data_IF_363600190526
#
_entry.id   IF_363600190526
#
_cell.length_a   1.000
_cell.length_b   1.000
_cell.length_c   1.000
_cell.angle_alpha   90.00
_cell.angle_beta   90.00
_cell.angle_gamma   90.00
#
_symmetry.space_group_name_H-M   'P 1'
#
loop_
_entity.id
_entity.type
_entity.pdbx_description
1 polymer ?
#
# COMPACT_ATOMS: atom_id res chain seq x y z
N UNK A 1 -2.14 30.62 23.63
CA UNK A 1 -2.75 29.42 23.12
C UNK A 1 -2.30 29.24 21.96
N UNK A 2 -1.06 28.25 21.72
CA UNK A 2 -0.89 28.22 20.11
C UNK A 2 -1.67 27.03 19.89
N UNK A 3 -2.61 27.15 18.54
CA UNK A 3 -3.29 25.99 17.92
C UNK A 3 -2.49 24.97 17.13
N UNK A 4 -2.86 23.83 16.95
CA UNK A 4 -1.98 22.97 16.62
C UNK A 4 -2.49 23.10 15.16
N UNK A 5 -1.15 23.29 14.11
CA UNK A 5 -1.71 23.72 12.73
C UNK A 5 -1.71 21.85 12.11
N UNK A 6 -2.55 20.86 11.54
CA UNK A 6 -3.02 20.37 11.20
C UNK A 6 -2.67 20.46 9.46
N UNK A 7 -1.58 19.11 8.92
CA UNK A 7 -1.68 19.74 7.63
C UNK A 7 -2.91 19.10 6.76
N UNK A 8 -3.45 19.71 5.49
CA UNK A 8 -4.83 19.65 4.96
C UNK A 8 -4.93 18.24 4.73
N UNK A 9 -3.98 17.02 4.42
CA UNK A 9 -3.55 15.63 4.03
C UNK A 9 -4.36 14.61 5.35
N UNK A 10 -4.12 15.44 6.38
CA UNK A 10 -4.78 14.95 7.99
C UNK A 10 -6.22 15.25 8.29
N UNK A 11 -6.65 16.42 7.83
CA UNK A 11 -7.71 16.94 8.14
C UNK A 11 -8.87 16.08 7.58
N UNK A 12 -8.00 16.19 6.14
CA UNK A 12 -9.35 14.98 4.79
C UNK A 12 -9.18 13.42 5.34
N UNK A 13 -8.39 13.20 5.64
CA UNK A 13 -8.11 11.92 6.07
C UNK A 13 -9.29 11.53 7.38
N UNK A 14 -9.15 12.56 8.43
CA UNK A 14 -10.43 12.42 9.74
C UNK A 14 -11.42 12.54 9.30
N UNK A 15 -11.53 13.83 8.53
CA UNK A 15 -12.87 13.79 7.86
C UNK A 15 -13.51 12.74 7.04
N UNK A 16 -12.68 12.05 6.36
CA UNK A 16 -13.19 11.24 5.82
C UNK A 16 -14.11 9.64 6.61
N UNK A 17 -12.66 9.33 7.59
CA UNK A 17 -12.95 8.50 8.66
C UNK A 17 -14.02 8.97 9.27
N UNK A 18 -14.44 9.85 9.68
CA UNK A 18 -15.50 10.57 10.77
C UNK A 18 -16.80 10.29 9.91
N UNK A 19 -16.55 10.35 8.68
CA UNK A 19 -17.86 10.11 7.71
C UNK A 19 -18.15 8.38 7.74
N UNK A 20 -17.12 7.77 7.44
CA UNK A 20 -17.30 6.23 7.24
C UNK A 20 -17.70 5.71 8.71
N UNK A 21 -17.33 6.16 9.61
CA UNK A 21 -17.53 5.24 11.21
C UNK A 21 -19.19 6.65 11.56
N UNK A 22 -19.86 7.30 10.95
CA UNK A 22 -20.69 7.29 11.13
C UNK A 22 -20.69 8.38 12.56
N UNK A 23 -19.36 9.09 12.88
CA UNK A 23 -19.69 9.85 13.81
C UNK A 23 -18.97 11.21 14.07
N UNK A 24 -19.00 12.31 14.87
CA UNK A 24 -18.34 13.48 14.97
C UNK A 24 -17.06 13.30 14.65
N UNK A 25 -16.19 14.83 14.16
CA UNK A 25 -15.66 14.74 14.01
C UNK A 25 -14.62 15.18 15.20
N UNK A 26 -15.53 15.50 16.08
CA UNK A 26 -14.57 15.80 17.78
C UNK A 26 -14.93 14.35 18.48
N UNK A 27 -16.19 13.51 18.28
CA UNK A 27 -16.04 12.40 19.01
C UNK A 27 -14.72 11.05 18.18
N UNK A 28 -14.48 11.30 17.10
CA UNK A 28 -13.24 10.64 16.27
C UNK A 28 -11.90 11.21 17.10
N UNK A 29 -12.05 12.75 17.24
CA UNK A 29 -10.89 13.06 17.63
C UNK A 29 -10.16 13.05 19.01
N UNK A 30 -11.26 13.07 20.23
CA UNK A 30 -11.68 12.72 21.52
C UNK A 30 -11.16 10.46 21.70
N UNK A 31 -11.66 9.86 20.61
CA UNK A 31 -11.11 8.39 20.67
C UNK A 31 -9.60 8.40 19.99
N UNK A 32 -8.82 9.28 19.24
CA UNK A 32 -7.57 8.98 18.58
C UNK A 32 -6.68 9.82 19.98
N UNK A 33 -7.46 10.64 20.73
CA UNK A 33 -6.31 11.33 22.05
C UNK A 33 -6.52 10.47 22.71
N UNK A 34 -7.47 9.62 23.09
CA UNK A 34 -7.34 8.47 24.36
C UNK A 34 -7.05 7.28 23.99
N UNK A 35 -6.45 6.74 22.63
CA UNK A 35 -5.59 6.05 22.38
C UNK A 35 -3.99 6.44 22.69
N UNK A 36 -3.00 5.78 23.59
CA UNK A 36 -1.70 6.31 23.35
C UNK A 36 -0.87 6.36 22.37
N UNK A 37 -0.21 7.60 22.44
CA UNK A 37 -0.20 7.90 20.47
C UNK A 37 1.17 6.89 20.63
N UNK A 38 1.28 5.67 20.16
CA UNK A 38 2.13 4.76 19.52
C UNK A 38 2.99 5.63 18.34
N UNK A 39 3.97 6.56 18.75
CA UNK A 39 5.26 7.18 18.00
C UNK A 39 5.52 5.78 17.10
N UNK A 40 4.81 5.33 16.18
CA UNK A 40 4.90 4.00 15.15
C UNK A 40 4.07 4.51 13.82
N UNK A 41 5.00 5.22 12.79
CA UNK A 41 4.69 4.60 11.35
C UNK A 41 3.43 3.92 11.49
N UNK A 42 2.06 4.79 11.28
CA UNK A 42 0.82 3.70 10.74
C UNK A 42 0.98 3.48 9.08
N UNK A 43 1.95 2.97 9.14
CA UNK A 43 2.06 2.00 7.57
C UNK A 43 2.61 0.51 8.03
N UNK A 44 2.55 -0.28 9.41
CA UNK A 44 2.62 -1.51 9.63
C UNK A 44 1.45 -2.07 8.97
N UNK A 45 1.14 -2.30 7.79
CA UNK A 45 0.05 -3.55 7.34
C UNK A 45 1.40 -3.98 7.97
N UNK A 46 0.92 -5.02 8.84
CA UNK A 46 1.67 -6.59 9.34
C UNK A 46 2.41 -7.01 8.29
N UNK A 47 3.80 -6.46 8.13
CA UNK A 47 4.55 -7.59 6.68
C UNK A 47 4.62 -8.60 7.51
N UNK A 48 3.45 -9.65 7.77
CA UNK A 48 3.55 -11.24 7.84
C UNK A 48 5.44 -11.48 7.01
N UNK A 49 6.41 -11.51 7.63
CA UNK A 49 7.30 -12.24 7.25
C UNK A 49 7.24 -13.86 7.44
N UNK A 50 6.83 -13.53 6.19
CA UNK A 50 7.35 -15.14 5.69
C UNK A 50 8.62 -15.75 5.54
N UNK A 51 8.66 -16.74 6.78
CA UNK A 51 10.29 -17.31 6.85
C UNK A 51 10.85 -17.54 6.07
N UNK A 52 10.28 -17.94 4.97
CA UNK A 52 10.65 -18.40 3.04
C UNK A 52 10.90 -16.94 2.24
N UNK A 53 12.13 -17.11 2.44
CA UNK A 53 12.92 -16.07 1.32
C UNK A 53 12.23 -16.59 0.29
N UNK A 54 11.94 -15.96 -0.99
CA UNK A 54 10.99 -16.43 -1.90
C UNK A 54 12.46 -15.74 -2.93
N UNK A 55 13.13 -16.82 -3.02
CA UNK A 55 14.31 -16.18 -4.48
C UNK A 55 13.22 -16.06 -5.80
N UNK A 56 13.53 -14.53 -5.92
CA UNK A 56 13.32 -13.41 -7.09
C UNK A 56 14.75 -13.56 -8.18
N UNK A 57 15.19 -13.84 -8.08
CA UNK A 57 16.47 -13.58 -8.50
C UNK A 57 16.84 -13.60 -10.29
N UNK A 58 15.60 -14.47 -10.82
CA UNK A 58 15.72 -15.06 -12.08
C UNK A 58 14.49 -13.22 -12.41
N UNK A 59 13.28 -13.52 -11.68
CA UNK A 59 12.56 -12.03 -12.04
C UNK A 59 13.39 -10.65 -11.81
N UNK A 60 14.23 -10.86 -11.06
CA UNK A 60 14.56 -9.60 -11.05
C UNK A 60 15.70 -9.26 -12.32
N UNK A 61 16.20 -10.06 -12.28
CA UNK A 61 17.45 -10.36 -14.19
C UNK A 61 16.45 -10.05 -15.30
N UNK A 62 15.08 -10.66 -15.67
CA UNK A 62 14.51 -10.60 -16.70
C UNK A 62 13.93 -9.25 -16.26
N UNK A 63 13.69 -8.54 -15.31
CA UNK A 63 13.33 -6.99 -15.04
C UNK A 63 14.39 -5.91 -16.01
N UNK A 64 15.65 -6.47 -15.25
CA UNK A 64 16.90 -5.86 -15.52
C UNK A 64 16.68 -5.65 -17.28
N UNK A 65 16.84 -6.91 -18.10
CA UNK A 65 17.25 -6.66 -19.01
C UNK A 65 15.56 -6.20 -19.96
N UNK A 66 14.44 -5.94 -19.33
CA UNK A 66 12.95 -5.87 -20.16
C UNK A 66 12.49 -4.96 -19.62
N UNK A 67 12.31 -4.15 -18.67
CA UNK A 67 12.02 -3.50 -18.04
C UNK A 67 11.71 -2.17 -18.75
N UNK A 68 12.44 -2.00 -19.92
CA UNK A 68 12.23 -0.63 -20.37
C UNK A 68 11.17 -0.93 -21.69
N UNK A 69 11.03 -2.07 -22.36
CA UNK A 69 9.57 -2.46 -22.96
C UNK A 69 8.68 -2.89 -22.29
N UNK A 70 8.20 -2.09 -21.17
CA UNK A 70 6.78 -2.37 -20.69
C UNK A 70 6.72 -1.50 -19.35
N UNK A 71 7.21 -0.58 -19.96
CA UNK A 71 6.64 1.04 -18.84
C UNK A 71 5.61 1.36 -18.98
N UNK A 72 5.11 1.36 -17.72
CA UNK A 72 3.80 1.86 -17.69
C UNK A 72 2.66 0.62 -17.44
N UNK A 73 3.19 -0.62 -17.63
CA UNK A 73 2.02 -1.80 -17.67
C UNK A 73 2.96 -2.54 -16.61
N UNK A 74 1.70 -3.17 -16.05
CA UNK A 74 1.95 -4.38 -15.09
C UNK A 74 2.34 -5.78 -15.52
N UNK A 75 3.75 -6.29 -15.34
CA UNK A 75 4.00 -7.61 -16.14
C UNK A 75 4.22 -8.70 -15.09
N UNK A 76 3.43 -10.30 -15.30
CA UNK A 76 3.44 -10.54 -14.89
C UNK A 76 4.27 -12.19 -15.38
N UNK A 77 5.49 -12.34 -14.14
CA UNK A 77 6.43 -13.44 -14.20
C UNK A 77 6.36 -14.44 -13.71
N UNK A 78 6.87 -15.74 -13.88
CA UNK A 78 7.15 -17.14 -13.44
C UNK A 78 8.24 -17.24 -14.04
N UNK A 79 9.53 -17.27 -12.84
CA UNK A 79 11.10 -17.09 -12.86
C UNK A 79 11.32 -16.02 -13.74
N UNK A 80 11.69 -16.48 -14.91
CA UNK A 80 12.54 -15.76 -16.15
C UNK A 80 11.30 -15.67 -17.31
N UNK A 81 10.28 -16.19 -17.03
CA UNK A 81 9.19 -16.30 -18.28
C UNK A 81 8.29 -15.32 -17.72
N UNK A 82 8.19 -14.68 -19.08
CA UNK A 82 6.76 -14.04 -19.00
C UNK A 82 5.41 -14.62 -19.33
N UNK A 83 4.40 -14.02 -18.02
CA UNK A 83 2.98 -14.75 -18.50
C UNK A 83 2.18 -14.34 -18.76
N UNK A 84 2.44 -12.46 -18.76
CA UNK A 84 1.43 -11.74 -19.13
C UNK A 84 1.98 -10.26 -19.03
N UNK A 85 1.62 -9.19 -19.54
CA UNK A 85 1.49 -7.46 -19.82
C UNK A 85 0.85 -6.94 -20.20
N UNK A 86 0.31 -5.83 -19.70
CA UNK A 86 -0.46 -5.17 -19.96
C UNK A 86 -0.91 -3.49 -18.71
N UNK A 87 -2.27 -3.06 -19.04
CA UNK A 87 -2.21 -1.43 -18.07
C UNK A 87 -3.25 -1.76 -17.03
N UNK A 88 -4.05 -3.42 -17.30
CA UNK A 88 -4.75 -3.30 -15.98
C UNK A 88 -4.38 -4.73 -15.78
N UNK A 89 -3.71 -4.89 -13.92
CA UNK A 89 -3.03 -5.90 -13.33
C UNK A 89 -4.35 -7.17 -13.18
N UNK A 90 -5.74 -6.59 -13.14
CA UNK A 90 -6.79 -7.27 -12.77
C UNK A 90 -6.90 -8.94 -13.74
N UNK A 91 -6.56 -8.45 -14.71
CA UNK A 91 -6.45 -9.34 -16.49
C UNK A 91 -5.50 -10.75 -16.04
N UNK A 92 -4.14 -10.21 -14.99
CA UNK A 92 -3.36 -11.65 -14.71
C UNK A 92 -3.60 -11.69 -13.16
N UNK A 93 -4.46 -11.73 -12.27
CA UNK A 93 -4.73 -12.39 -11.11
C UNK A 93 -5.06 -13.54 -11.61
N UNK A 94 -5.70 -14.30 -12.42
CA UNK A 94 -6.01 -15.96 -12.34
C UNK A 94 -4.67 -16.57 -12.98
N UNK A 95 -4.05 -15.69 -13.41
CA UNK A 95 -2.54 -16.64 -13.88
C UNK A 95 -1.53 -16.64 -13.39
N UNK A 96 -1.48 -16.08 -11.90
CA UNK A 96 -0.64 -15.97 -11.23
C UNK A 96 -0.47 -17.23 -10.11
N UNK A 97 -1.03 -18.42 -10.08
CA UNK A 97 -1.28 -18.95 -8.72
C UNK A 97 -0.12 -20.05 -9.24
#
# INVERSE_FOLDING_TARGET
MDTPNISSNIAKYILLEAKQNGVTVEDYLEKIAEEPVENGNKNSHEIRRTESKVDLSKEREWLKENRHKYVGQWVVLDGDRLVGAGKDPLLFIEKAR
#
